data_IF_514205824510
#
_entry.id   IF_514205824510
#
_cell.length_a   1.000
_cell.length_b   1.000
_cell.length_c   1.000
_cell.angle_alpha   90.00
_cell.angle_beta   90.00
_cell.angle_gamma   90.00
#
_symmetry.space_group_name_H-M   'P 1'
#
loop_
_entity.id
_entity.type
_entity.pdbx_description
1 polymer ?
#
# COMPACT_ATOMS: atom_id res chain seq x y z
N UNK A 1 -0.06 -17.85 38.71
CA UNK A 1 1.61 -16.96 38.37
C UNK A 1 1.44 -16.91 37.18
N UNK A 2 0.29 -16.87 36.29
CA UNK A 2 0.49 -16.45 34.70
C UNK A 2 0.16 -14.89 34.16
N UNK A 3 -0.72 -14.56 35.69
CA UNK A 3 -0.83 -13.03 35.23
C UNK A 3 0.07 -11.87 34.78
N UNK A 4 1.22 -12.09 35.32
CA UNK A 4 2.02 -11.15 35.40
C UNK A 4 3.08 -10.94 34.03
N UNK A 5 2.61 -12.46 33.53
CA UNK A 5 3.13 -12.39 31.97
C UNK A 5 2.86 -11.92 30.77
N UNK A 6 1.69 -11.70 30.79
CA UNK A 6 0.61 -10.62 29.67
C UNK A 6 0.59 -9.39 29.54
N UNK A 7 1.12 -8.95 31.00
CA UNK A 7 1.32 -7.13 30.81
C UNK A 7 2.80 -7.08 30.52
N UNK A 8 4.03 -7.79 30.62
CA UNK A 8 5.36 -7.82 30.62
C UNK A 8 5.29 -7.54 28.96
N UNK A 9 4.37 -8.68 28.15
CA UNK A 9 4.59 -8.09 26.41
C UNK A 9 3.49 -7.56 26.01
N UNK A 10 2.83 -6.95 26.31
CA UNK A 10 1.83 -5.27 26.25
C UNK A 10 2.93 -4.23 26.63
N UNK A 11 3.74 -4.25 27.22
CA UNK A 11 4.90 -3.29 27.92
C UNK A 11 5.79 -3.04 26.91
N UNK A 12 6.68 -4.77 26.64
CA UNK A 12 7.39 -5.05 25.54
C UNK A 12 7.05 -4.61 23.92
N UNK A 13 5.90 -4.51 23.48
CA UNK A 13 5.43 -4.28 22.48
C UNK A 13 5.54 -2.99 22.09
N UNK A 14 5.08 -1.91 23.14
CA UNK A 14 4.55 -0.84 22.76
C UNK A 14 6.28 0.02 22.95
N UNK A 15 6.91 -0.47 23.78
CA UNK A 15 8.75 -0.24 23.41
C UNK A 15 9.43 -0.10 22.35
N UNK A 16 9.21 -1.24 21.55
CA UNK A 16 9.78 -1.78 20.12
C UNK A 16 9.63 -0.91 19.16
N UNK A 17 8.02 -0.20 18.94
CA UNK A 17 7.36 1.20 18.42
C UNK A 17 8.12 1.96 18.58
N UNK A 18 8.32 2.43 19.73
CA UNK A 18 9.35 3.70 19.98
C UNK A 18 11.13 3.50 19.39
N UNK A 19 11.22 2.55 19.59
CA UNK A 19 12.52 2.96 19.00
C UNK A 19 12.96 3.28 17.69
N UNK A 20 11.52 2.77 16.83
CA UNK A 20 11.72 3.34 15.30
C UNK A 20 11.38 4.38 15.08
N UNK A 21 10.42 4.89 15.98
CA UNK A 21 10.64 6.57 15.96
C UNK A 21 11.68 7.71 16.08
N UNK A 22 12.49 7.23 16.72
CA UNK A 22 13.70 7.81 17.10
C UNK A 22 14.74 7.89 15.65
N UNK A 23 14.56 7.44 14.59
CA UNK A 23 15.37 7.59 13.29
C UNK A 23 14.95 8.16 12.32
N UNK A 24 13.47 8.36 12.33
CA UNK A 24 12.90 8.98 10.94
C UNK A 24 12.44 10.51 10.72
N UNK A 25 12.13 10.80 12.53
CA UNK A 25 11.81 12.50 12.31
C UNK A 25 10.11 12.35 11.95
N UNK A 26 9.45 10.91 11.48
CA UNK A 26 7.39 11.06 11.20
C UNK A 26 7.40 11.50 12.35
N UNK A 27 5.98 12.75 12.18
CA UNK A 27 5.35 12.83 13.30
C UNK A 27 3.82 11.42 12.52
N UNK A 28 3.71 10.66 13.19
CA UNK A 28 2.29 9.66 12.57
C UNK A 28 1.32 9.98 13.89
N UNK A 29 0.18 10.95 13.40
CA UNK A 29 -0.75 11.18 13.75
C UNK A 29 -1.35 10.35 13.89
N UNK A 30 -1.99 9.43 15.32
CA UNK A 30 -2.83 8.40 15.32
C UNK A 30 -4.31 8.72 15.54
N UNK A 31 -4.61 8.32 14.55
CA UNK A 31 -6.51 8.34 14.59
C UNK A 31 -7.22 7.31 14.80
N UNK A 32 -8.12 7.02 16.10
CA UNK A 32 -8.04 5.75 16.46
C UNK A 32 -9.83 5.78 15.34
N UNK A 33 -10.66 4.14 15.08
CA UNK A 33 -12.02 4.56 14.99
C UNK A 33 -12.41 3.41 15.29
N UNK A 34 -13.82 3.87 16.12
CA UNK A 34 -15.08 2.96 16.28
C UNK A 34 -15.09 1.58 15.53
N UNK A 35 -16.08 0.57 15.96
CA UNK A 35 -16.65 -0.56 15.54
C UNK A 35 -17.82 -0.02 14.05
N UNK A 36 -17.99 1.43 13.95
CA UNK A 36 -18.74 1.91 12.95
C UNK A 36 -17.82 2.28 11.55
N UNK A 37 -16.91 2.77 12.21
CA UNK A 37 -15.99 3.12 11.39
C UNK A 37 -15.39 4.77 11.22
N UNK A 38 -16.01 5.16 12.33
CA UNK A 38 -16.08 6.96 12.83
C UNK A 38 -14.86 7.28 13.62
N UNK A 39 -14.28 8.40 13.42
CA UNK A 39 -13.11 8.55 14.28
C UNK A 39 -13.07 9.26 15.37
N UNK A 40 -12.05 8.44 16.32
CA UNK A 40 -12.54 8.59 17.73
C UNK A 40 -11.67 9.95 17.63
N UNK A 41 -11.90 10.98 18.46
CA UNK A 41 -10.90 12.09 18.47
C UNK A 41 -10.78 11.81 20.27
N UNK A 42 -9.39 11.32 19.82
CA UNK A 42 -9.12 11.60 21.89
C UNK A 42 -7.95 13.27 21.94
N UNK A 43 -8.89 14.30 21.94
CA UNK A 43 -7.98 15.40 22.43
C UNK A 43 -9.41 16.43 23.08
N UNK A 44 -8.72 15.51 24.15
CA UNK A 44 -9.21 16.36 25.36
C UNK A 44 -9.57 17.88 25.35
N UNK A 45 -10.57 18.35 25.14
CA UNK A 45 -10.76 20.14 25.78
C UNK A 45 -12.35 19.89 26.21
N UNK A 46 -12.16 20.01 27.44
CA UNK A 46 -13.75 20.06 28.00
C UNK A 46 -14.27 21.56 27.88
N UNK A 47 -15.28 21.98 26.76
CA UNK A 47 -16.01 22.50 26.65
C UNK A 47 -17.49 22.26 27.22
N UNK A 48 -17.80 22.67 28.51
CA UNK A 48 -18.61 22.62 28.75
C UNK A 48 -20.05 23.80 28.41
N UNK A 49 -20.73 23.57 27.77
CA UNK A 49 -21.87 24.14 27.32
C UNK A 49 -22.98 23.62 27.24
N UNK A 50 -23.74 23.44 28.70
CA UNK A 50 -25.07 22.69 28.67
C UNK A 50 -25.94 23.55 27.83
N UNK A 51 -26.97 22.73 27.12
CA UNK A 51 -28.15 22.97 26.40
C UNK A 51 -28.88 22.02 26.57
N UNK A 52 -29.60 21.54 27.60
CA UNK A 52 -30.59 20.46 27.42
C UNK A 52 -31.47 20.32 26.44
N UNK A 53 -31.58 18.71 25.68
CA UNK A 53 -32.88 18.52 24.88
C UNK A 53 -32.47 17.17 25.76
N UNK A 54 -33.73 16.83 25.89
CA UNK A 54 -34.14 15.44 26.12
C UNK A 54 -34.09 14.13 25.03
N UNK A 55 -33.35 13.78 25.32
CA UNK A 55 -33.68 12.25 25.46
C UNK A 55 -33.82 11.28 25.90
N UNK A 56 -34.50 10.22 26.02
CA UNK A 56 -34.62 9.34 27.34
C UNK A 56 -33.47 8.47 27.44
N UNK A 57 -33.08 7.94 28.93
CA UNK A 57 -31.71 7.75 28.93
C UNK A 57 -31.75 5.99 28.27
N UNK A 58 -30.95 5.68 26.90
CA UNK A 58 -30.81 4.86 26.51
C UNK A 58 -29.97 4.56 27.55
N UNK A 59 -30.45 2.97 28.53
CA UNK A 59 -29.56 2.06 29.83
C UNK A 59 -28.06 2.06 28.67
N UNK A 60 -26.69 2.12 29.25
CA UNK A 60 -25.67 2.20 28.27
C UNK A 60 -25.25 0.53 28.59
N UNK A 61 -25.06 0.35 27.39
CA UNK A 61 -25.14 -1.55 27.03
C UNK A 61 -24.00 -1.77 28.11
N UNK A 62 -24.01 -2.49 29.25
CA UNK A 62 -23.30 -3.05 29.98
C UNK A 62 -21.83 -4.06 29.59
N UNK A 63 -20.91 -2.85 29.21
CA UNK A 63 -19.56 -4.05 28.82
C UNK A 63 -19.13 -5.46 29.76
N UNK A 64 -20.17 -6.01 29.04
CA UNK A 64 -19.67 -7.62 30.27
C UNK A 64 -18.15 -7.66 30.18
N UNK A 65 -17.27 -8.33 31.09
CA UNK A 65 -15.87 -9.42 30.46
C UNK A 65 -16.46 -10.37 29.62
N UNK A 66 -16.92 -11.14 29.69
CA UNK A 66 -17.98 -12.09 28.94
C UNK A 66 -18.04 -11.31 27.19
N UNK A 67 -18.68 -10.43 27.66
CA UNK A 67 -18.68 -9.82 25.81
C UNK A 67 -17.37 -9.33 25.14
N UNK A 68 -16.53 -8.98 26.20
CA UNK A 68 -14.63 -8.71 25.94
C UNK A 68 -13.89 -9.48 25.44
N UNK A 69 -14.11 -10.83 26.09
CA UNK A 69 -13.29 -12.62 26.02
C UNK A 69 -13.86 -12.96 24.79
N UNK A 70 -14.72 -13.02 24.14
CA UNK A 70 -15.76 -13.76 23.19
C UNK A 70 -14.93 -12.31 21.92
N UNK A 71 -15.22 -10.83 22.22
CA UNK A 71 -14.68 -10.33 21.08
C UNK A 71 -12.77 -10.35 20.88
N UNK A 72 -12.26 -10.96 22.03
CA UNK A 72 -10.76 -11.09 21.84
C UNK A 72 -11.06 -12.46 21.11
N UNK A 73 -11.20 -13.24 21.10
CA UNK A 73 -11.36 -14.69 20.36
C UNK A 73 -11.59 -14.83 19.08
N UNK A 74 -12.58 -14.02 18.65
CA UNK A 74 -12.50 -13.30 17.33
C UNK A 74 -11.56 -12.59 16.52
N UNK A 75 -11.35 -11.63 17.20
CA UNK A 75 -10.30 -11.27 16.95
C UNK A 75 -8.90 -12.11 16.29
N UNK A 76 -8.41 -12.79 17.97
CA UNK A 76 -6.94 -13.77 17.52
C UNK A 76 -7.38 -14.82 16.29
N UNK A 77 -8.77 -15.27 16.17
CA UNK A 77 -9.02 -15.96 14.58
C UNK A 77 -9.15 -15.13 13.91
N UNK A 78 -9.60 -13.86 13.49
CA UNK A 78 -8.77 -13.18 12.02
C UNK A 78 -7.36 -13.29 12.36
N UNK A 79 -6.98 -12.95 13.55
CA UNK A 79 -5.19 -12.65 12.96
C UNK A 79 -4.50 -13.57 12.34
N UNK A 80 -4.79 -14.97 13.02
CA UNK A 80 -4.59 -16.12 12.50
C UNK A 80 -4.31 -16.29 10.86
N UNK A 81 -6.24 -16.55 10.70
CA UNK A 81 -6.22 -15.78 9.42
C UNK A 81 -5.64 -15.17 8.46
N UNK A 82 -5.57 -14.82 8.60
CA UNK A 82 -4.13 -13.04 8.47
C UNK A 82 -3.51 -13.59 8.46
N UNK A 83 -2.25 -14.51 9.22
CA UNK A 83 -1.01 -14.52 9.16
C UNK A 83 -0.74 -15.96 7.67
N UNK A 84 -1.84 -16.73 7.78
CA UNK A 84 -2.44 -17.85 6.50
C UNK A 84 -2.07 -16.96 5.59
N UNK A 85 -2.79 -16.15 5.01
CA UNK A 85 -2.76 -15.19 3.88
C UNK A 85 -1.37 -14.92 3.49
N UNK A 86 -1.05 -14.06 4.59
CA UNK A 86 0.31 -13.15 4.75
C UNK A 86 1.41 -14.69 3.35
N UNK A 87 1.26 -15.60 4.59
CA UNK A 87 2.34 -16.69 4.49
C UNK A 87 2.22 -17.05 2.49
N UNK A 88 0.63 -17.54 2.51
CA UNK A 88 0.30 -17.40 0.85
C UNK A 88 1.31 -16.45 -0.17
N UNK A 89 0.54 -15.54 -0.20
CA UNK A 89 1.09 -14.08 -0.71
C UNK A 89 2.33 -14.47 -0.89
N UNK A 90 3.34 -14.44 0.21
CA UNK A 90 4.85 -14.75 0.15
C UNK A 90 5.86 -15.77 -0.59
N UNK A 91 4.61 -16.77 -0.32
CA UNK A 91 5.40 -17.99 -1.25
C UNK A 91 4.91 -18.19 -2.77
N UNK A 92 3.76 -17.72 -3.37
CA UNK A 92 3.14 -17.33 -4.13
C UNK A 92 4.07 -16.13 -5.04
N UNK A 93 4.42 -15.00 -4.21
CA UNK A 93 5.40 -13.57 -4.71
C UNK A 93 6.80 -14.38 -5.17
N UNK A 94 7.74 -15.45 -4.42
CA UNK A 94 8.70 -16.11 -4.35
C UNK A 94 8.94 -16.66 -5.30
N UNK A 95 7.69 -17.90 -5.55
CA UNK A 95 7.54 -18.66 -6.99
C UNK A 95 7.23 -17.81 -7.90
N UNK A 96 6.51 -17.19 -8.22
CA UNK A 96 6.88 -15.70 -9.20
C UNK A 96 8.01 -15.35 -9.65
N UNK A 97 8.59 -14.67 -8.57
CA UNK A 97 10.43 -14.08 -8.82
C UNK A 97 11.19 -15.09 -9.38
N UNK A 98 10.91 -15.81 -8.69
CA UNK A 98 11.87 -17.43 -8.99
C UNK A 98 11.68 -17.99 -10.54
N UNK A 99 10.57 -17.57 -11.11
CA UNK A 99 10.00 -18.43 -12.38
C UNK A 99 9.83 -17.08 -13.56
N UNK A 100 10.33 -15.74 -12.88
CA UNK A 100 10.89 -14.31 -13.96
C UNK A 100 12.31 -14.81 -14.77
N UNK A 101 13.23 -15.75 -13.78
CA UNK A 101 14.97 -15.42 -14.91
C UNK A 101 14.38 -16.14 -16.12
N UNK A 102 13.30 -16.95 -15.96
CA UNK A 102 13.08 -17.67 -17.42
C UNK A 102 12.72 -16.92 -19.05
N UNK A 103 12.07 -15.77 -18.55
CA UNK A 103 11.89 -14.79 -19.62
C UNK A 103 13.04 -13.62 -19.63
N UNK A 104 14.08 -13.91 -18.61
CA UNK A 104 14.92 -12.68 -19.08
C UNK A 104 16.22 -13.70 -19.73
N UNK A 105 16.34 -14.67 -19.73
CA UNK A 105 17.49 -15.83 -20.28
C UNK A 105 17.37 -16.61 -20.88
N UNK A 106 15.87 -16.78 -21.10
CA UNK A 106 15.34 -17.46 -22.27
C UNK A 106 15.40 -16.80 -23.92
N UNK A 107 16.65 -16.89 -24.62
CA UNK A 107 16.16 -16.61 -26.07
C UNK A 107 15.59 -14.87 -26.19
N UNK A 108 16.48 -14.23 -25.73
CA UNK A 108 16.15 -12.55 -26.14
C UNK A 108 15.86 -12.63 -27.70
N UNK A 109 14.25 -13.17 -28.23
CA UNK A 109 14.03 -13.02 -29.44
C UNK A 109 13.93 -11.79 -30.47
N UNK A 110 13.98 -10.84 -29.83
CA UNK A 110 13.79 -9.31 -30.31
C UNK A 110 15.48 -8.95 -30.41
N UNK A 111 16.37 -9.37 -30.63
CA UNK A 111 17.69 -9.74 -30.97
C UNK A 111 17.70 -9.71 -32.21
N UNK A 112 16.48 -10.41 -33.12
CA UNK A 112 16.60 -11.04 -33.96
C UNK A 112 15.59 -10.12 -35.24
N UNK A 113 14.56 -9.21 -34.24
CA UNK A 113 14.28 -8.20 -34.62
C UNK A 113 15.09 -7.20 -35.73
N UNK A 114 14.50 -6.87 -36.81
CA UNK A 114 15.02 -5.85 -37.61
C UNK A 114 15.13 -4.45 -37.13
N UNK A 115 16.06 -3.81 -37.03
CA UNK A 115 16.09 -2.90 -36.76
C UNK A 115 15.04 -1.57 -36.78
N UNK A 116 14.03 -1.94 -37.92
CA UNK A 116 12.72 -1.32 -38.36
C UNK A 116 11.75 -1.39 -37.40
N UNK A 117 11.69 -3.07 -37.10
CA UNK A 117 10.48 -3.68 -36.56
C UNK A 117 10.86 -2.90 -35.02
N UNK A 118 12.32 -3.28 -34.17
CA UNK A 118 12.84 -2.64 -33.42
C UNK A 118 12.16 -0.87 -32.81
N UNK A 119 12.41 -0.09 -33.91
CA UNK A 119 11.91 1.39 -33.78
C UNK A 119 10.92 1.31 -33.86
N UNK A 120 9.90 0.91 -34.83
CA UNK A 120 8.63 0.97 -34.69
C UNK A 120 8.02 0.92 -32.64
N UNK A 121 8.62 -0.43 -32.15
CA UNK A 121 8.23 -0.61 -31.12
C UNK A 121 8.39 0.40 -29.67
N UNK A 122 9.52 0.78 -29.85
CA UNK A 122 9.83 1.87 -29.01
C UNK A 122 9.80 3.13 -29.90
N UNK A 123 8.99 3.42 -30.34
CA UNK A 123 8.71 4.59 -31.06
C UNK A 123 7.39 5.00 -30.67
N UNK A 124 6.48 3.43 -30.53
CA UNK A 124 5.32 3.51 -30.11
C UNK A 124 4.76 3.30 -28.48
N UNK A 125 5.73 2.76 -28.20
CA UNK A 125 5.92 3.31 -26.21
C UNK A 125 6.24 4.38 -26.26
N UNK A 126 6.93 5.26 -26.72
CA UNK A 126 7.11 6.64 -26.58
C UNK A 126 5.72 7.15 -26.66
N UNK A 127 5.56 6.93 -27.79
CA UNK A 127 4.19 7.78 -27.66
C UNK A 127 3.26 7.61 -27.02
N UNK A 128 2.80 6.61 -26.73
CA UNK A 128 2.06 5.83 -25.92
C UNK A 128 1.89 6.57 -23.87
N UNK A 129 3.19 6.69 -23.59
CA UNK A 129 4.13 7.35 -22.17
C UNK A 129 5.07 8.69 -22.32
N UNK A 130 4.23 9.39 -23.93
CA UNK A 130 4.23 10.76 -24.10
C UNK A 130 6.18 10.90 -23.90
N UNK A 131 6.75 10.11 -23.62
CA UNK A 131 8.82 10.13 -23.50
C UNK A 131 8.96 10.69 -24.42
N UNK A 132 10.36 11.66 -23.50
CA UNK A 132 11.33 12.68 -24.57
C UNK A 132 12.48 11.93 -25.34
N UNK A 133 13.07 10.93 -24.34
CA UNK A 133 14.22 10.14 -24.77
C UNK A 133 13.64 8.34 -24.09
N UNK A 134 14.45 7.50 -24.29
CA UNK A 134 13.90 6.12 -23.90
C UNK A 134 15.08 5.11 -24.98
N UNK A 135 15.57 4.43 -23.99
CA UNK A 135 17.13 3.50 -24.66
C UNK A 135 16.49 2.08 -24.03
N UNK A 136 16.07 1.36 -24.83
CA UNK A 136 15.63 -0.06 -25.28
C UNK A 136 16.06 -1.12 -26.85
N UNK A 137 16.08 -2.06 -26.89
CA UNK A 137 16.02 -2.86 -28.01
C UNK A 137 17.00 -3.13 -28.40
N UNK A 138 18.58 -2.25 -27.95
CA UNK A 138 19.59 -1.79 -28.42
C UNK A 138 19.92 -0.41 -29.30
N UNK A 139 18.48 0.68 -29.03
CA UNK A 139 18.35 1.77 -29.54
C UNK A 139 18.46 3.07 -28.69
N UNK A 140 18.78 3.95 -29.02
CA UNK A 140 19.04 5.20 -28.26
C UNK A 140 17.82 5.93 -29.27
N UNK A 141 16.79 6.07 -28.59
CA UNK A 141 15.31 7.12 -29.18
C UNK A 141 15.08 8.65 -28.51
N UNK A 142 15.08 9.50 -29.11
CA UNK A 142 14.49 10.84 -29.00
C UNK A 142 12.96 10.82 -29.45
N UNK A 143 12.29 11.75 -28.52
CA UNK A 143 10.97 12.09 -29.82
C UNK A 143 10.84 13.44 -29.26
N UNK A 144 10.08 14.33 -30.52
CA UNK A 144 9.59 15.58 -30.38
C UNK A 144 8.12 15.81 -30.67
N UNK A 145 7.42 16.11 -30.17
CA UNK A 145 5.98 16.14 -30.06
C UNK A 145 6.02 17.36 -30.66
N UNK A 146 5.37 17.73 -31.53
CA UNK A 146 4.29 18.77 -32.04
C UNK A 146 2.68 18.73 -31.95
N UNK A 147 2.10 19.91 -31.24
CA UNK A 147 0.79 19.73 -31.29
C UNK A 147 -0.13 21.08 -32.54
N UNK A 148 -0.82 20.25 -33.02
CA UNK A 148 -1.15 21.28 -34.15
C UNK A 148 -2.78 22.22 -33.69
N UNK A 149 -2.87 23.51 -34.50
CA UNK A 149 -4.12 24.11 -33.55
C UNK A 149 -5.28 22.95 -33.68
N UNK A 150 -5.39 22.07 -34.97
CA UNK A 150 -6.19 21.04 -34.55
C UNK A 150 -6.73 20.23 -33.77
N UNK A 151 -6.20 19.99 -32.74
CA UNK A 151 -5.08 19.51 -31.26
C UNK A 151 -4.43 18.26 -31.97
N UNK A 152 -4.25 17.57 -33.27
CA UNK A 152 -3.57 16.29 -33.32
C UNK A 152 -2.53 16.73 -33.09
N UNK A 153 -1.87 15.67 -32.07
CA UNK A 153 -0.19 15.43 -32.02
C UNK A 153 0.47 14.86 -32.88
N UNK A 154 1.40 15.35 -33.29
CA UNK A 154 2.67 14.72 -33.92
C UNK A 154 3.96 14.43 -33.43
N UNK A 155 4.06 13.49 -33.46
CA UNK A 155 5.31 12.95 -32.74
C UNK A 155 6.81 12.83 -34.01
N UNK A 156 7.47 13.00 -33.75
CA UNK A 156 9.32 12.54 -34.52
C UNK A 156 9.58 11.78 -33.77
N UNK A 157 9.83 10.12 -33.80
CA UNK A 157 10.86 9.58 -33.32
C UNK A 157 12.12 9.23 -33.99
N UNK A 158 13.21 9.89 -33.30
CA UNK A 158 14.39 9.23 -33.98
C UNK A 158 15.35 8.38 -33.16
N UNK A 159 15.87 7.95 -33.89
CA UNK A 159 16.93 6.51 -33.01
C UNK A 159 17.96 6.22 -33.57
N UNK A 160 18.50 5.93 -32.65
CA UNK A 160 20.33 5.88 -33.18
C UNK A 160 20.74 4.21 -33.39
#
# INVERSE_FOLDING_TARGET
>A
MAKRNKLMYLVLGILMISSVIASTGVSIGVTYYDENGNVININGEDNNNSQDNNETPEEPAEVTLDSLLARIEVLEQRVTELESWRITVTETLNMLMNSVPLFTAGNNYLKYLSKTYKKKMVCGYMQEMELTEYSDLDLDCTAKYKTYRSGRIRQICNCI
#
